data_IF_647155270079
#
_entry.id   IF_647155270079
#
_cell.length_a   1.000
_cell.length_b   1.000
_cell.length_c   1.000
_cell.angle_alpha   90.00
_cell.angle_beta   90.00
_cell.angle_gamma   90.00
#
_symmetry.space_group_name_H-M   'P 1'
#
loop_
_entity.id
_entity.type
_entity.pdbx_description
1 polymer ?
#
# COMPACT_ATOMS: atom_id res chain seq x y z
N UNK A 1 -19.58 -4.73 -1.17
CA UNK A 1 -19.21 -3.82 -0.80
C UNK A 1 -17.04 -4.39 0.08
N UNK A 2 -15.93 -4.65 -1.53
CA UNK A 2 -14.56 -4.72 -1.26
C UNK A 2 -14.65 -3.99 -0.46
N UNK A 3 -14.10 -3.80 0.99
CA UNK A 3 -13.16 -3.23 1.57
C UNK A 3 -11.91 -2.72 0.92
N UNK A 4 -11.26 -1.42 1.21
CA UNK A 4 -10.42 -0.96 0.91
C UNK A 4 -8.79 -1.39 1.31
N UNK A 5 -9.07 -1.84 2.16
CA UNK A 5 -8.50 -2.87 2.72
C UNK A 5 -7.76 -4.17 2.03
N UNK A 6 -9.39 -4.52 1.46
CA UNK A 6 -8.82 -6.22 0.57
C UNK A 6 -8.33 -5.89 -0.50
N UNK A 7 -8.34 -4.55 -1.36
CA UNK A 7 -8.31 -4.13 -2.48
C UNK A 7 -6.49 -4.14 -2.48
N UNK A 8 -6.21 -2.96 -1.35
CA UNK A 8 -4.93 -3.06 -1.29
C UNK A 8 -3.99 -3.93 -0.76
N UNK A 9 -4.92 -5.05 0.09
CA UNK A 9 -4.18 -6.46 0.50
C UNK A 9 -3.72 -7.30 -0.69
N UNK A 10 -4.42 -7.29 -1.18
CA UNK A 10 -4.49 -7.93 -2.86
C UNK A 10 -3.23 -7.33 -3.61
N UNK A 11 -3.30 -6.01 -3.95
CA UNK A 11 -2.15 -5.28 -4.89
C UNK A 11 -0.63 -5.61 -3.92
N UNK A 12 -0.96 -5.62 -2.71
CA UNK A 12 0.17 -5.69 -2.10
C UNK A 12 1.32 -6.97 -1.75
N UNK A 13 0.28 -8.25 -2.11
CA UNK A 13 0.35 -9.66 -2.01
C UNK A 13 0.85 -10.30 -3.33
N UNK A 14 0.67 -9.18 -4.81
CA UNK A 14 1.05 -9.22 -5.92
C UNK A 14 2.42 -8.35 -6.22
N UNK A 15 2.98 -7.77 -4.75
CA UNK A 15 4.21 -7.14 -4.92
C UNK A 15 5.43 -8.17 -4.73
N UNK A 16 6.34 -8.63 -5.49
CA UNK A 16 7.76 -9.02 -4.99
C UNK A 16 8.21 -8.67 -3.34
N UNK A 17 9.02 -10.02 -2.41
CA UNK A 17 9.08 -9.09 -1.52
C UNK A 17 9.98 -8.42 -1.61
N UNK A 18 11.05 -7.73 -2.64
CA UNK A 18 11.75 -7.02 -2.89
C UNK A 18 10.94 -5.79 -2.98
N UNK A 19 10.06 -5.97 -3.67
CA UNK A 19 9.15 -4.88 -4.37
C UNK A 19 8.32 -4.07 -2.89
N UNK A 20 7.78 -5.09 -2.03
CA UNK A 20 7.24 -5.00 -0.87
C UNK A 20 8.54 -3.91 0.12
N UNK A 21 9.44 -4.61 0.11
CA UNK A 21 10.59 -3.90 0.73
C UNK A 21 10.79 -2.64 0.74
N UNK A 22 11.00 -2.32 -0.89
CA UNK A 22 10.85 -0.68 -1.38
C UNK A 22 9.77 -0.10 -0.86
N UNK A 23 8.50 -0.78 -1.33
CA UNK A 23 7.35 0.10 -0.61
C UNK A 23 7.42 0.35 0.84
N UNK A 24 7.48 -0.46 1.59
CA UNK A 24 7.85 -0.05 3.27
C UNK A 24 8.61 0.87 3.52
N UNK A 25 9.88 1.17 2.54
CA UNK A 25 11.00 2.23 2.46
C UNK A 25 10.26 3.51 2.32
N UNK A 26 9.71 3.18 1.16
CA UNK A 26 8.73 4.91 0.69
C UNK A 26 7.64 5.30 1.62
N UNK A 27 6.79 4.49 2.48
CA UNK A 27 6.00 3.75 3.39
C UNK A 27 6.18 4.38 4.76
N UNK A 28 7.69 4.56 5.11
CA UNK A 28 8.19 4.96 6.02
C UNK A 28 8.46 6.57 5.97
N UNK A 29 8.70 7.26 4.59
CA UNK A 29 9.20 8.45 3.99
C UNK A 29 8.39 9.55 4.13
N UNK A 30 6.68 8.29 3.83
CA UNK A 30 6.00 9.11 3.30
C UNK A 30 4.60 9.54 4.37
N UNK A 31 5.01 8.28 5.35
CA UNK A 31 4.25 7.86 6.33
C UNK A 31 4.22 8.03 7.90
N UNK A 32 3.82 8.41 9.09
CA UNK A 32 4.01 8.50 10.15
C UNK A 32 4.13 7.38 10.74
N UNK A 33 4.66 6.09 9.73
CA UNK A 33 4.91 4.67 10.34
C UNK A 33 6.21 3.92 11.07
N UNK A 34 5.93 4.26 12.25
CA UNK A 34 7.77 3.44 12.55
C UNK A 34 7.41 2.47 11.88
N UNK A 35 9.15 2.35 11.61
CA UNK A 35 9.87 1.55 11.19
C UNK A 35 10.03 0.05 11.58
N UNK A 36 10.27 -0.09 13.05
CA UNK A 36 10.01 -1.39 13.98
C UNK A 36 8.96 -2.00 13.70
N UNK A 37 7.95 -1.75 13.37
CA UNK A 37 6.55 -1.96 13.03
C UNK A 37 6.21 -2.48 11.70
N UNK A 38 7.27 -1.81 10.59
CA UNK A 38 7.00 -2.20 9.26
C UNK A 38 8.24 -3.25 8.90
N UNK A 39 8.89 -3.40 9.67
CA UNK A 39 10.07 -3.96 9.55
C UNK A 39 9.40 -5.60 9.98
N UNK A 40 8.64 -5.48 11.28
CA UNK A 40 7.86 -6.86 11.10
C UNK A 40 6.56 -6.92 10.54
N UNK A 41 5.90 -6.45 9.97
CA UNK A 41 4.14 -5.73 9.51
C UNK A 41 4.51 -6.78 8.13
N UNK A 42 3.39 -7.43 8.02
CA UNK A 42 3.35 -8.33 6.82
C UNK A 42 2.52 -7.24 6.03
N UNK A 43 2.73 -7.69 4.73
CA UNK A 43 1.56 -6.98 3.90
C UNK A 43 0.31 -6.06 4.40
N UNK A 44 -0.74 -6.96 5.06
CA UNK A 44 -1.93 -6.93 5.27
C UNK A 44 -2.19 -6.05 6.52
N UNK A 45 -0.73 -6.09 7.53
CA UNK A 45 -0.29 -5.17 8.67
C UNK A 45 -0.43 -3.60 8.52
N UNK A 46 1.00 -3.90 7.18
CA UNK A 46 0.96 -2.73 6.41
C UNK A 46 -0.31 -1.54 5.99
N UNK A 47 -1.53 -2.37 5.21
CA UNK A 47 -2.37 -1.41 4.74
C UNK A 47 -2.89 -1.66 6.14
N UNK A 48 -3.57 -2.26 7.12
CA UNK A 48 -4.04 -1.84 8.42
C UNK A 48 -3.67 -0.33 8.70
N UNK A 49 -2.22 -0.43 9.35
CA UNK A 49 -1.74 0.64 9.23
C UNK A 49 -1.71 1.90 8.60
N UNK A 50 -1.86 2.16 7.44
CA UNK A 50 -2.19 3.12 6.57
C UNK A 50 -3.56 3.17 6.45
N UNK A 51 -4.91 2.49 6.54
CA UNK A 51 -6.06 2.78 7.11
C UNK A 51 -6.56 2.69 8.27
N UNK A 52 -5.84 2.80 9.89
CA UNK A 52 -5.94 3.20 10.81
C UNK A 52 -5.30 4.72 10.85
N UNK A 53 -4.46 4.89 10.04
CA UNK A 53 -3.57 6.61 10.79
C UNK A 53 -3.98 7.44 9.56
N UNK A 54 -4.22 7.00 8.22
CA UNK A 54 -4.16 7.83 7.12
C UNK A 54 -6.11 8.18 6.43
N UNK A 55 -6.68 6.73 7.34
CA UNK A 55 -8.14 6.67 6.42
C UNK A 55 -7.92 6.24 4.71
N UNK A 56 -8.96 5.57 4.55
CA UNK A 56 -9.14 4.68 3.27
C UNK A 56 -8.81 5.67 1.97
N UNK A 57 -9.18 6.57 1.84
CA UNK A 57 -8.63 7.37 0.83
C UNK A 57 -7.42 7.62 0.62
N UNK A 58 -6.81 8.20 1.62
CA UNK A 58 -5.50 8.45 1.44
C UNK A 58 -4.59 7.60 1.92
N UNK A 59 -4.94 6.26 2.30
CA UNK A 59 -4.21 5.03 2.05
C UNK A 59 -4.03 4.47 0.76
N UNK A 60 -4.94 4.78 -0.57
CA UNK A 60 -5.18 4.56 -1.67
C UNK A 60 -4.31 5.10 -2.73
N UNK A 61 -4.37 6.55 -2.07
CA UNK A 61 -3.43 7.69 -2.83
C UNK A 61 -2.21 7.79 -2.81
N UNK A 62 -1.66 7.06 -1.10
CA UNK A 62 -0.12 6.99 -1.22
C UNK A 62 0.13 5.63 -1.76
N UNK A 63 -0.21 4.50 -1.61
CA UNK A 63 -0.21 3.28 -2.33
C UNK A 63 0.27 3.48 -3.69
N UNK A 64 -1.14 4.20 -4.30
CA UNK A 64 -0.91 4.71 -5.94
C UNK A 64 0.40 5.36 -6.23
N UNK A 65 0.86 6.57 -5.52
CA UNK A 65 1.95 7.30 -5.53
C UNK A 65 3.05 6.58 -5.67
N UNK A 66 3.03 5.40 -4.82
CA UNK A 66 4.74 4.48 -4.62
C UNK A 66 4.55 3.76 -5.39
N UNK A 67 3.29 3.02 -6.12
CA UNK A 67 3.22 1.95 -7.07
C UNK A 67 3.98 2.97 -8.01
N UNK A 68 3.45 4.56 -8.76
CA UNK A 68 3.70 4.86 -9.65
C UNK A 68 5.16 5.34 -9.90
N UNK A 69 6.43 5.33 -8.19
CA UNK A 69 7.36 5.85 -7.83
C UNK A 69 8.06 4.36 -8.36
N UNK A 70 7.92 3.45 -8.05
CA UNK A 70 8.67 2.43 -8.12
C UNK A 70 8.00 1.72 -9.98
N UNK A 71 7.94 2.20 -10.48
CA UNK A 71 7.58 1.73 -11.61
C UNK A 71 6.54 0.58 -11.83
N UNK A 72 5.36 0.33 -10.66
CA UNK A 72 4.65 -0.31 -10.78
C UNK A 72 3.26 0.20 -11.10
N UNK A 73 3.28 0.71 -12.00
CA UNK A 73 2.49 1.45 -13.15
C UNK A 73 0.98 -0.03 -13.10
N UNK A 74 1.48 -0.47 -13.98
CA UNK A 74 0.46 -1.88 -13.89
C UNK A 74 -0.28 -2.18 -12.82
N UNK A 75 0.36 -2.30 -11.50
CA UNK A 75 -0.65 -2.47 -9.80
C UNK A 75 -1.35 -0.92 -9.66
N UNK A 76 -0.46 -0.07 -9.95
CA UNK A 76 -1.41 1.32 -9.71
C UNK A 76 -2.44 1.51 -10.80
N UNK A 77 -2.29 1.10 -11.30
CA UNK A 77 -3.24 1.49 -12.40
C UNK A 77 -4.64 0.00 -12.17
N UNK A 78 -4.52 -1.26 -11.97
CA UNK A 78 -5.21 -2.09 -11.17
C UNK A 78 -6.05 -2.00 -9.86
N UNK A 79 -5.67 -1.18 -8.81
CA UNK A 79 -5.92 -0.73 -7.34
C UNK A 79 -7.17 1.09 -7.79
N UNK A 80 -6.74 1.55 -8.90
CA UNK A 80 -7.38 2.64 -9.23
C UNK A 80 -8.83 2.43 -9.63
N UNK A 81 -8.49 1.10 -10.42
CA UNK A 81 -9.75 0.52 -11.60
C UNK A 81 -10.40 0.18 -10.80
N UNK A 82 -9.91 -1.19 -9.68
CA UNK A 82 -10.90 -1.50 -8.34
C UNK A 82 -11.30 -0.52 -7.65
N UNK A 83 -10.84 0.80 -7.32
CA UNK A 83 -11.46 1.65 -6.74
C UNK A 83 -12.20 2.74 -7.13
N UNK A 84 -12.75 2.92 -8.41
CA UNK A 84 -13.20 3.40 -9.06
C UNK A 84 -14.79 3.07 -9.64
N UNK A 85 -14.66 2.01 -9.34
CA UNK A 85 -15.91 0.86 -9.71
C UNK A 85 -17.03 0.63 -8.38
#
# INVERSE_FOLDING_TARGET
>A
MASVKRKLCDTLDDLEKKELKRFKSYLREDGPIPVSVLEKADATDTVDQMLDRLGPERAVKITLHILKQMNQNHLAEQLENKHTK
#
